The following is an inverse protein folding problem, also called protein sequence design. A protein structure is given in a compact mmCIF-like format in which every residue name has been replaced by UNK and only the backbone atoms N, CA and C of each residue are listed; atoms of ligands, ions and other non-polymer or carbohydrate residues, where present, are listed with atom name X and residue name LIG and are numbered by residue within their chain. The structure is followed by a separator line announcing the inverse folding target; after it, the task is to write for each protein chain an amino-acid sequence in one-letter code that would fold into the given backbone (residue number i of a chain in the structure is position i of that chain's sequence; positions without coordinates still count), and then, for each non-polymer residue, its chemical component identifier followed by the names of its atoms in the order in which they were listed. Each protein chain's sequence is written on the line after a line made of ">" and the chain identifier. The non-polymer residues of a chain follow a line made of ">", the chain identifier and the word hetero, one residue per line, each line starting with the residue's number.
data_IF_207884809262
#
_entry.id   IF_207884809262
#
_cell.length_a   1.000
_cell.length_b   1.000
_cell.length_c   1.000
_cell.angle_alpha   90.00
_cell.angle_beta   90.00
_cell.angle_gamma   90.00
#
_symmetry.space_group_name_H-M   'P 1'
#
loop_
_entity.id
_entity.type
_entity.pdbx_description
1 polymer ?
#
# COMPACT_ATOMS: atom_id res chain seq x y z
N UNK A 1 -26.63 -17.12 15.32
CA UNK A 1 -26.86 -15.93 16.34
C UNK A 1 -25.14 -15.32 16.23
N UNK A 2 -23.83 -15.72 16.06
CA UNK A 2 -22.75 -14.99 15.62
C UNK A 2 -22.77 -13.91 14.18
N UNK A 3 -23.79 -14.29 13.42
CA UNK A 3 -23.60 -13.44 11.84
C UNK A 3 -24.21 -12.30 12.12
N UNK A 4 -24.89 -11.74 13.31
CA UNK A 4 -25.60 -10.53 13.87
C UNK A 4 -24.56 -9.44 13.95
N UNK A 5 -23.18 -10.39 14.57
CA UNK A 5 -21.88 -9.23 14.58
C UNK A 5 -21.18 -8.87 13.27
N UNK A 6 -21.80 -8.23 12.74
CA UNK A 6 -21.43 -7.38 11.63
C UNK A 6 -19.74 -6.55 11.96
N UNK A 7 -20.14 -5.49 11.05
CA UNK A 7 -19.22 -4.52 11.02
C UNK A 7 -19.09 -3.38 12.65
N UNK A 8 -20.46 -3.65 13.57
CA UNK A 8 -20.70 -3.01 14.77
C UNK A 8 -19.93 -4.18 16.03
N UNK A 9 -19.60 -5.13 15.45
CA UNK A 9 -18.56 -5.74 16.52
C UNK A 9 -17.15 -5.88 16.34
N UNK A 10 -16.68 -5.70 15.32
CA UNK A 10 -15.50 -5.20 14.68
C UNK A 10 -15.17 -3.77 15.19
N UNK A 11 -15.69 -2.95 15.11
CA UNK A 11 -15.75 -1.53 15.79
C UNK A 11 -15.55 -1.52 17.54
N UNK A 12 -16.62 -2.64 18.02
CA UNK A 12 -16.00 -2.61 19.62
C UNK A 12 -14.73 -3.48 20.08
N UNK A 13 -14.22 -4.50 19.18
CA UNK A 13 -12.97 -4.62 18.81
C UNK A 13 -12.20 -3.99 18.76
N UNK A 14 -11.99 -3.07 17.74
CA UNK A 14 -11.18 -1.90 17.50
C UNK A 14 -11.26 -1.09 18.29
N UNK A 15 -12.18 -0.79 19.32
CA UNK A 15 -12.11 0.41 20.40
C UNK A 15 -11.20 0.07 21.10
N UNK A 16 -11.36 -1.63 21.47
CA UNK A 16 -10.51 -2.02 22.64
C UNK A 16 -9.68 -1.85 22.52
N UNK A 17 -8.81 -2.36 21.06
CA UNK A 17 -7.67 -2.43 20.39
C UNK A 17 -7.08 -1.37 20.91
N UNK A 18 -7.73 0.25 20.57
CA UNK A 18 -7.34 1.54 20.18
C UNK A 18 -7.00 2.08 21.62
N UNK A 19 -7.41 1.65 22.92
CA UNK A 19 -7.38 1.61 24.40
C UNK A 19 -5.74 1.03 24.40
N UNK A 20 -5.87 0.29 24.52
CA UNK A 20 -4.20 -0.25 24.41
C UNK A 20 -2.99 0.20 23.84
N UNK A 21 -3.56 0.12 22.06
CA UNK A 21 -2.15 0.50 21.79
C UNK A 21 -2.08 1.93 21.28
N UNK A 22 -3.53 2.83 21.63
CA UNK A 22 -3.61 4.17 20.92
C UNK A 22 -4.07 4.22 19.73
N UNK A 23 -4.89 5.17 19.67
CA UNK A 23 -5.34 5.53 18.01
C UNK A 23 -4.05 6.29 17.16
N UNK A 24 -3.23 6.56 17.12
CA UNK A 24 -2.19 7.11 16.38
C UNK A 24 -1.50 5.82 16.24
N UNK A 25 -1.39 4.94 16.71
CA UNK A 25 -0.84 3.43 16.08
C UNK A 25 -1.03 2.42 14.77
N UNK A 26 -2.49 2.45 14.49
CA UNK A 26 -3.29 1.95 13.84
C UNK A 26 -2.23 3.07 12.39
N UNK A 27 -2.77 4.47 12.21
CA UNK A 27 -1.85 4.59 10.86
C UNK A 27 -0.27 4.72 10.78
N UNK A 28 0.18 4.66 12.00
CA UNK A 28 1.83 4.21 11.55
C UNK A 28 2.47 3.24 11.13
N UNK A 29 1.56 2.44 11.94
CA UNK A 29 1.85 0.84 10.89
C UNK A 29 1.38 0.89 9.76
N UNK A 30 0.68 1.20 9.44
CA UNK A 30 -0.15 1.47 8.52
C UNK A 30 0.43 2.36 6.84
N UNK A 31 0.90 2.98 7.62
CA UNK A 31 2.18 3.63 6.82
C UNK A 31 3.14 3.02 6.39
N UNK A 32 3.76 2.63 7.69
CA UNK A 32 5.11 1.90 7.80
C UNK A 32 4.87 0.33 6.59
N UNK A 33 3.86 -0.23 6.76
CA UNK A 33 3.41 -1.56 6.14
C UNK A 33 3.14 -0.99 4.38
N UNK A 34 2.84 0.42 4.17
CA UNK A 34 2.42 0.76 3.25
C UNK A 34 3.53 0.98 2.10
N UNK A 35 4.35 1.39 2.76
CA UNK A 35 6.09 1.43 2.21
C UNK A 35 6.46 0.52 1.96
N UNK A 36 6.11 -0.56 2.62
CA UNK A 36 7.09 -1.88 2.11
C UNK A 36 5.89 -2.70 1.52
N UNK A 37 5.00 -2.52 1.22
CA UNK A 37 4.47 -2.99 0.34
C UNK A 37 3.84 -2.66 -0.96
N UNK A 38 4.42 -1.26 -1.28
CA UNK A 38 5.16 -0.34 -2.47
C UNK A 38 6.09 -0.95 -3.09
N UNK A 39 7.42 -0.78 -2.15
CA UNK A 39 8.74 -1.54 -2.72
C UNK A 39 8.76 -2.57 -2.81
N UNK A 40 7.63 -3.79 -2.15
CA UNK A 40 7.64 -5.33 -2.54
C UNK A 40 6.37 -5.50 -4.32
N UNK A 41 6.05 -4.22 -4.41
CA UNK A 41 4.99 -4.48 -4.91
C UNK A 41 6.06 -3.72 -6.95
N UNK A 42 6.59 -2.90 -6.20
CA UNK A 42 7.58 -2.14 -7.34
C UNK A 42 8.84 -3.72 -7.97
N UNK A 43 8.90 -3.87 -6.94
CA UNK A 43 10.40 -5.36 -6.96
C UNK A 43 9.69 -6.53 -7.75
N UNK A 44 8.50 -6.81 -7.54
CA UNK A 44 7.61 -8.03 -7.42
C UNK A 44 7.92 -7.39 -9.24
N UNK A 45 7.24 -6.64 -9.45
CA UNK A 45 6.66 -5.87 -10.76
C UNK A 45 8.06 -6.12 -12.06
N UNK A 46 8.88 -5.65 -11.32
CA UNK A 46 9.96 -6.28 -12.06
C UNK A 46 10.56 -7.31 -12.14
N UNK A 47 10.62 -8.02 -11.33
CA UNK A 47 10.89 -9.62 -11.60
C UNK A 47 9.37 -10.25 -12.58
N UNK A 48 8.56 -10.10 -12.44
CA UNK A 48 7.32 -10.69 -13.57
C UNK A 48 7.21 -9.74 -14.61
N UNK A 49 7.52 -8.71 -14.64
CA UNK A 49 7.33 -8.09 -16.28
C UNK A 49 9.47 -8.35 -16.82
N UNK A 50 10.11 -9.33 -16.32
CA UNK A 50 11.68 -9.89 -16.90
C UNK A 50 11.10 -11.12 -17.65
N UNK A 51 9.84 -11.44 -17.35
CA UNK A 51 9.42 -12.80 -18.29
C UNK A 51 8.58 -12.64 -19.16
N UNK A 52 8.44 -11.46 -19.24
CA UNK A 52 7.32 -11.19 -20.52
C UNK A 52 7.60 -9.47 -20.78
N UNK A 53 8.18 -9.50 -21.80
CA UNK A 53 8.54 -8.48 -22.86
C UNK A 53 8.14 -7.04 -22.68
N UNK A 54 9.38 -6.38 -23.24
CA UNK A 54 10.46 -5.02 -24.12
C UNK A 54 8.69 -4.47 -24.58
N UNK A 55 8.10 -4.10 -23.23
CA UNK A 55 7.03 -2.40 -24.18
C UNK A 55 6.09 -2.38 -22.92
N UNK A 56 6.95 -0.61 -22.10
CA UNK A 56 5.95 0.29 -21.83
C UNK A 56 7.24 1.34 -21.23
N UNK A 57 7.59 2.13 -21.99
CA UNK A 57 8.09 3.32 -22.67
C UNK A 57 8.14 4.20 -21.22
N UNK A 58 9.08 4.67 -21.29
CA UNK A 58 9.91 5.94 -20.58
C UNK A 58 9.74 7.03 -21.44
N UNK A 59 7.89 7.05 -21.09
CA UNK A 59 7.45 8.43 -21.72
C UNK A 59 7.76 9.56 -20.49
N UNK A 60 8.59 10.13 -19.93
CA UNK A 60 8.36 11.39 -19.88
C UNK A 60 9.67 11.76 -19.13
N UNK A 61 11.10 11.83 -20.06
CA UNK A 61 12.07 13.32 -19.76
C UNK A 61 13.23 13.26 -20.69
N UNK A 62 12.77 13.43 -21.79
CA UNK A 62 13.03 14.01 -22.74
C UNK A 62 12.53 15.03 -23.61
N UNK A 63 12.13 16.39 -23.08
CA UNK A 63 11.60 17.23 -24.03
C UNK A 63 11.73 18.74 -23.47
N UNK A 64 13.12 18.66 -22.55
CA UNK A 64 13.63 20.19 -21.86
C UNK A 64 14.79 20.88 -22.39
N UNK A 65 16.09 19.51 -23.00
CA UNK A 65 17.10 19.91 -23.45
C UNK A 65 17.66 19.98 -24.63
N UNK A 66 16.98 20.63 -25.40
CA UNK A 66 17.05 20.38 -27.09
C UNK A 66 16.68 21.69 -27.91
N UNK A 67 15.94 22.90 -27.03
CA UNK A 67 15.32 23.93 -27.83
C UNK A 67 16.06 25.19 -26.72
N UNK A 68 17.45 25.30 -26.49
CA UNK A 68 18.45 26.25 -26.10
C UNK A 68 19.54 26.06 -27.57
#
# INVERSE_FOLDING_TARGET
>A
MLSNIGIPGLILVLVIALIIFGPSKLPEIGRAFGKTLTEFKSATKSLVSSDDNDADTEVKKKRDQTAG
#
